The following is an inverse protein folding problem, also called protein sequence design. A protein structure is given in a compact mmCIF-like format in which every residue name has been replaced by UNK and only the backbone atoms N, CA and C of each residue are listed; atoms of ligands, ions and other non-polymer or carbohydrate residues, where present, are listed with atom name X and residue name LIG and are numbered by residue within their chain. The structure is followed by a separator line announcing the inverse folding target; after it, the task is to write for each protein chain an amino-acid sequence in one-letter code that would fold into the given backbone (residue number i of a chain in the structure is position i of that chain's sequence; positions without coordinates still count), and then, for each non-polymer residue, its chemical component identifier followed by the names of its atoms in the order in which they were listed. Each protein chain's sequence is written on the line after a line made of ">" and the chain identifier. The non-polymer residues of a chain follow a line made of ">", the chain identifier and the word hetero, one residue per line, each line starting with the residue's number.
data_IF_304027503288
#
_entry.id   IF_304027503288
#
_cell.length_a   1.000
_cell.length_b   1.000
_cell.length_c   1.000
_cell.angle_alpha   90.00
_cell.angle_beta   90.00
_cell.angle_gamma   90.00
#
_symmetry.space_group_name_H-M   'P 1'
#
loop_
_entity.id
_entity.type
_entity.pdbx_description
1 polymer ?
#
# COMPACT_ATOMS: atom_id res chain seq x y z
N UNK A 1 2.87 11.48 -10.06
CA UNK A 1 2.27 11.07 -9.20
C UNK A 1 1.25 10.37 -9.33
N UNK A 2 0.26 9.84 -9.98
CA UNK A 2 -0.97 9.47 -10.25
C UNK A 2 -1.91 8.90 -9.01
N UNK A 3 -2.29 10.00 -8.25
CA UNK A 3 -2.86 9.76 -6.76
C UNK A 3 -4.46 9.04 -7.47
N UNK A 4 -5.47 8.14 -6.42
CA UNK A 4 -6.60 8.09 -6.76
C UNK A 4 -7.30 7.29 -5.87
N UNK A 5 -8.89 8.32 -6.00
CA UNK A 5 -9.34 7.80 -4.16
C UNK A 5 -9.44 6.09 -4.59
N UNK A 6 -9.26 5.97 -2.63
CA UNK A 6 -9.72 4.34 -2.92
C UNK A 6 -11.20 4.23 -2.80
N UNK A 7 -11.66 3.10 -3.58
CA UNK A 7 -13.03 2.89 -3.55
C UNK A 7 -13.79 2.35 -2.23
N UNK A 8 -13.04 2.05 -0.90
CA UNK A 8 -13.42 1.24 -0.28
C UNK A 8 -13.95 2.47 0.59
N UNK A 9 -12.32 3.12 1.52
CA UNK A 9 -12.68 4.87 2.27
C UNK A 9 -12.49 5.72 1.86
N UNK A 10 -12.35 5.89 0.23
CA UNK A 10 -12.55 7.49 -0.17
C UNK A 10 -11.16 8.26 -0.15
N UNK A 11 -10.12 8.01 0.81
CA UNK A 11 -8.63 8.17 0.79
C UNK A 11 -8.13 8.24 -0.31
N UNK A 12 -7.19 8.83 -0.80
CA UNK A 12 -6.17 8.96 -1.73
C UNK A 12 -4.83 8.16 -1.62
N UNK A 13 -4.52 7.43 -2.91
CA UNK A 13 -4.40 6.33 -2.71
C UNK A 13 -2.88 6.49 -3.34
N UNK A 14 -1.79 6.10 -3.77
CA UNK A 14 -0.56 6.10 -4.35
C UNK A 14 -0.32 4.64 -4.77
N UNK A 15 -0.45 4.54 -6.45
CA UNK A 15 0.42 3.16 -7.01
C UNK A 15 1.92 3.53 -7.32
N UNK A 16 2.63 3.11 -6.61
CA UNK A 16 4.02 2.83 -6.76
C UNK A 16 4.45 1.48 -6.84
N UNK A 17 5.73 1.59 -7.53
CA UNK A 17 6.75 0.03 -7.49
C UNK A 17 7.85 0.58 -6.63
N UNK A 18 7.93 -0.74 -5.81
CA UNK A 18 9.42 -1.46 -4.63
C UNK A 18 10.36 -1.43 -5.64
N UNK A 19 11.69 -1.62 -5.05
CA UNK A 19 13.22 -1.83 -6.05
C UNK A 19 12.86 -3.11 -6.68
N UNK A 20 11.83 -3.95 -6.55
CA UNK A 20 11.84 -5.24 -6.77
C UNK A 20 10.80 -5.42 -7.79
N UNK A 21 10.25 -3.95 -8.42
CA UNK A 21 9.15 -3.63 -9.48
C UNK A 21 7.44 -4.18 -9.30
N UNK A 22 7.88 -4.68 -7.70
CA UNK A 22 6.58 -5.09 -7.21
C UNK A 22 5.31 -3.35 -7.23
N UNK A 23 4.10 -3.89 -7.65
CA UNK A 23 3.06 -2.97 -6.90
C UNK A 23 2.95 -2.38 -6.07
N UNK A 24 2.73 -1.68 -5.03
CA UNK A 24 2.64 -1.16 -3.72
C UNK A 24 1.13 0.22 -3.87
N UNK A 25 0.47 -0.11 -3.03
CA UNK A 25 -0.39 0.75 -2.61
C UNK A 25 -0.37 1.66 -1.40
N UNK A 26 0.16 2.59 -1.62
CA UNK A 26 0.15 3.41 -0.39
C UNK A 26 -0.99 4.72 -0.30
N UNK A 27 -0.61 5.05 1.24
CA UNK A 27 -1.73 5.86 1.91
C UNK A 27 -0.45 7.34 2.37
N UNK A 28 -0.96 8.23 1.20
CA UNK A 28 -0.25 9.42 1.25
C UNK A 28 -0.62 10.56 2.25
N UNK A 29 -1.68 10.01 2.91
CA UNK A 29 -2.38 11.13 3.77
C UNK A 29 -1.84 10.77 4.97
N UNK A 30 -1.76 9.64 5.67
CA UNK A 30 -0.98 9.00 6.72
C UNK A 30 0.50 9.68 7.17
N UNK A 31 0.42 10.19 8.48
CA UNK A 31 1.64 10.39 9.26
C UNK A 31 2.71 9.41 9.40
N UNK A 32 3.59 9.35 9.22
CA UNK A 32 5.15 8.62 9.32
C UNK A 32 5.91 9.23 9.81
N UNK A 33 6.09 8.81 11.45
CA UNK A 33 7.42 9.13 12.44
C UNK A 33 8.21 8.38 12.39
N UNK A 34 9.42 8.95 12.05
CA UNK A 34 10.73 8.00 12.32
C UNK A 34 11.64 9.07 13.82
N UNK A 35 12.52 8.04 14.26
CA UNK A 35 12.28 8.00 15.67
C UNK A 35 14.13 9.58 15.27
N UNK A 36 14.17 10.70 16.12
CA UNK A 36 15.44 11.14 15.92
C UNK A 36 16.41 11.32 17.10
N UNK A 37 15.76 10.77 18.43
CA UNK A 37 16.72 10.45 19.57
C UNK A 37 15.81 9.93 20.38
N UNK A 38 16.54 9.72 21.65
CA UNK A 38 16.46 9.81 22.90
C UNK A 38 16.69 10.89 23.74
N UNK A 39 15.54 11.77 24.50
CA UNK A 39 15.78 12.84 25.47
C UNK A 39 15.36 12.53 26.96
N UNK A 40 15.91 12.04 27.87
CA UNK A 40 15.27 11.78 29.51
C UNK A 40 14.67 10.55 29.18
N UNK A 41 15.16 9.31 28.23
CA UNK A 41 14.02 8.19 28.50
C UNK A 41 13.20 8.32 27.36
N UNK A 42 13.01 9.20 26.78
CA UNK A 42 11.68 9.38 25.94
C UNK A 42 12.40 9.49 24.22
N UNK A 43 11.41 8.79 23.81
CA UNK A 43 12.02 8.79 22.12
C UNK A 43 10.72 10.05 21.86
N UNK A 44 12.35 10.73 20.91
CA UNK A 44 12.26 11.93 20.27
C UNK A 44 11.70 11.41 18.71
N UNK A 45 10.50 11.97 18.10
CA UNK A 45 10.27 11.67 16.82
C UNK A 45 9.76 12.88 15.47
N UNK A 46 10.45 12.20 14.70
CA UNK A 46 10.37 13.78 13.98
C UNK A 46 8.78 13.60 12.81
N UNK A 47 7.96 13.81 11.87
CA UNK A 47 7.56 13.41 11.02
C UNK A 47 8.30 13.10 9.60
N UNK A 48 8.62 12.24 8.72
CA UNK A 48 9.27 11.89 7.54
C UNK A 48 7.39 11.87 6.24
N UNK A 49 8.19 13.14 5.68
CA UNK A 49 6.96 13.56 4.17
C UNK A 49 7.54 13.13 3.96
N UNK A 50 8.59 11.97 3.50
CA UNK A 50 8.93 11.52 2.07
C UNK A 50 8.51 10.14 2.34
N UNK A 51 8.31 9.12 3.54
CA UNK A 51 7.91 7.86 3.62
C UNK A 51 6.29 7.90 3.63
N UNK A 52 6.14 6.95 3.14
CA UNK A 52 4.41 6.51 3.16
C UNK A 52 4.15 5.36 3.54
N UNK A 53 3.08 4.63 4.13
CA UNK A 53 2.43 3.46 4.32
C UNK A 53 1.49 2.78 3.64
N UNK A 54 1.55 1.51 3.77
CA UNK A 54 0.60 0.55 2.86
C UNK A 54 -0.46 0.93 3.39
N UNK A 55 -1.48 1.35 2.34
CA UNK A 55 -2.99 1.47 2.57
C UNK A 55 -3.51 0.69 3.02
N UNK A 56 -3.45 -0.59 2.89
CA UNK A 56 -4.22 -2.04 3.38
C UNK A 56 -3.96 -1.37 4.98
N UNK A 57 -3.24 -0.92 5.14
CA UNK A 57 -3.08 -0.91 6.75
C UNK A 57 -3.66 0.45 7.91
N UNK A 58 -4.36 1.17 6.48
CA UNK A 58 -4.77 2.65 7.23
C UNK A 58 -6.55 2.76 6.62
N UNK A 59 -6.52 1.52 5.38
CA UNK A 59 -8.56 1.52 5.19
C UNK A 59 -8.82 0.88 6.14
N UNK A 60 -10.29 1.62 6.72
CA UNK A 60 -11.28 1.22 7.11
C UNK A 60 -11.64 -0.30 6.59
N UNK A 61 -11.92 -0.12 5.65
CA UNK A 61 -12.60 -1.15 4.36
C UNK A 61 -11.72 -2.05 3.87
N UNK A 62 -10.47 -1.80 4.14
CA UNK A 62 -9.20 -2.60 3.74
C UNK A 62 -9.70 -4.58 3.55
N UNK A 63 -11.06 -5.10 4.40
CA UNK A 63 -10.81 -6.16 4.86
C UNK A 63 -11.99 -6.46 3.32
N UNK A 64 -12.98 -5.66 2.89
CA UNK A 64 -13.44 -5.85 1.51
C UNK A 64 -12.84 -6.24 0.29
N UNK A 65 -11.19 -5.66 0.38
CA UNK A 65 -10.44 -6.46 -0.57
C UNK A 65 -9.45 -7.24 -0.56
N UNK A 66 -8.99 -7.95 0.53
CA UNK A 66 -8.42 -8.51 1.03
C UNK A 66 -8.81 -10.33 1.04
N UNK A 67 -10.34 -10.45 1.06
CA UNK A 67 -11.19 -11.34 1.02
C UNK A 67 -11.32 -11.74 -0.43
N UNK A 68 -10.69 -11.59 -1.80
CA UNK A 68 -11.08 -11.80 -2.94
C UNK A 68 -10.35 -13.44 -3.18
N UNK A 69 -10.88 -14.36 -2.82
CA UNK A 69 -10.23 -15.81 -3.45
C UNK A 69 -9.60 -15.49 -4.87
N UNK A 70 -8.34 -16.12 -4.56
CA UNK A 70 -7.51 -16.31 -6.05
C UNK A 70 -8.39 -16.92 -7.10
N UNK A 71 -8.96 -15.92 -7.87
CA UNK A 71 -9.31 -16.61 -9.02
C UNK A 71 -8.20 -18.36 -9.57
N UNK A 72 -9.14 -19.23 -8.90
CA UNK A 72 -8.26 -20.28 -10.04
C UNK A 72 -8.07 -19.87 -11.14
N UNK A 73 -6.91 -19.29 -11.51
CA UNK A 73 -6.45 -19.57 -12.87
C UNK A 73 -6.44 -21.02 -13.81
N UNK A 74 -7.85 -21.35 -14.05
CA UNK A 74 -7.35 -22.28 -14.64
C UNK A 74 -6.79 -22.34 -16.45
N UNK A 75 -5.34 -22.42 -16.33
CA UNK A 75 -4.42 -22.46 -17.63
C UNK A 75 -5.10 -23.80 -17.71
N UNK A 76 -5.52 -23.54 -19.00
CA UNK A 76 -5.93 -25.08 -19.92
C UNK A 76 -7.00 -24.35 -21.45
N UNK A 77 -6.08 -24.34 -22.57
CA UNK A 77 -5.93 -24.31 -23.54
C UNK A 77 -6.36 -22.90 -24.58
N UNK A 78 -5.39 -22.15 -25.22
CA UNK A 78 -5.30 -21.88 -26.25
C UNK A 78 -3.60 -21.29 -26.83
N UNK A 79 -3.26 -21.48 -28.02
CA UNK A 79 -3.69 -22.34 -29.29
C UNK A 79 -2.20 -23.02 -29.64
N UNK A 80 -2.49 -23.84 -31.32
CA UNK A 80 -1.46 -23.89 -31.92
C UNK A 80 -0.47 -25.01 -32.56
N UNK A 81 -1.35 -26.35 -33.13
CA UNK A 81 -0.64 -26.91 -33.99
C UNK A 81 0.31 -26.39 -35.07
N UNK A 82 1.58 -27.16 -34.87
CA UNK A 82 1.98 -27.31 -36.69
C UNK A 82 3.39 -28.28 -36.85
#
# INVERSE_FOLDING_TARGET
>A
MSAKPCRGCGKLVVFAKDPDGKWQVLDASAPVWRQSGVKEGVAQVVRDSKAMVSHFSTCADANKFSASKKPERNFYEAEGAD
#
